data_IF_906563004285
#
_entry.id   IF_906563004285
#
_cell.length_a   1.000
_cell.length_b   1.000
_cell.length_c   1.000
_cell.angle_alpha   90.00
_cell.angle_beta   90.00
_cell.angle_gamma   90.00
#
_symmetry.space_group_name_H-M   'P 1'
#
loop_
_entity.id
_entity.type
_entity.pdbx_description
1 polymer ?
#
# COMPACT_ATOMS: atom_id res chain seq x y z
N UNK A 1 -14.77 -12.99 -1.66
CA UNK A 1 -15.19 -12.50 -2.88
C UNK A 1 -15.26 -11.34 -3.00
N UNK A 2 -14.76 -10.64 -4.27
CA UNK A 2 -14.79 -9.29 -3.98
C UNK A 2 -15.36 -9.46 -5.88
N UNK A 3 -17.29 -8.41 -5.55
CA UNK A 3 -17.44 -8.59 -6.70
C UNK A 3 -17.08 -7.03 -7.74
N UNK A 4 -17.17 -6.64 -8.71
CA UNK A 4 -16.64 -5.52 -9.26
C UNK A 4 -17.68 -4.98 -9.78
N UNK A 5 -18.45 -4.38 -9.35
CA UNK A 5 -19.65 -3.01 -9.46
C UNK A 5 -18.70 -2.49 -11.21
N UNK A 6 -18.94 -3.68 -12.42
CA UNK A 6 -18.69 -3.85 -13.98
C UNK A 6 -20.08 -3.39 -14.33
N UNK A 7 -20.81 -2.57 -14.75
CA UNK A 7 -21.88 -2.93 -15.40
C UNK A 7 -22.03 -3.30 -16.36
N UNK A 8 -22.94 -4.36 -16.67
CA UNK A 8 -23.14 -5.28 -17.65
C UNK A 8 -23.73 -4.66 -18.82
N UNK A 9 -23.11 -4.51 -19.77
CA UNK A 9 -23.92 -3.72 -21.38
C UNK A 9 -24.80 -4.49 -21.70
N UNK A 10 -26.28 -4.10 -21.87
CA UNK A 10 -26.98 -4.15 -22.41
C UNK A 10 -27.19 -4.37 -23.57
N UNK A 11 -27.26 -5.75 -24.39
CA UNK A 11 -27.26 -5.21 -26.04
C UNK A 11 -28.61 -4.69 -26.39
N UNK A 12 -28.15 -3.83 -27.22
CA UNK A 12 -28.76 -2.84 -28.32
C UNK A 12 -30.29 -1.68 -27.27
N UNK A 13 -29.24 -0.76 -27.09
CA UNK A 13 -29.74 0.52 -26.92
C UNK A 13 -28.90 1.85 -26.85
N UNK A 14 -29.22 2.44 -28.27
CA UNK A 14 -28.60 3.74 -28.28
C UNK A 14 -29.11 4.98 -27.33
N UNK A 15 -28.48 5.28 -26.21
CA UNK A 15 -28.65 6.49 -24.91
C UNK A 15 -27.25 7.18 -24.60
N UNK A 16 -27.57 8.05 -25.00
CA UNK A 16 -26.75 9.13 -24.42
C UNK A 16 -25.83 9.25 -23.51
N UNK A 17 -24.91 8.60 -23.40
CA UNK A 17 -23.77 8.09 -22.70
C UNK A 17 -23.43 9.53 -21.97
N UNK A 18 -24.19 10.03 -20.64
CA UNK A 18 -23.72 10.70 -19.87
C UNK A 18 -23.25 10.31 -19.15
N UNK A 19 -21.44 9.42 -19.04
CA UNK A 19 -21.06 8.90 -17.71
C UNK A 19 -20.58 9.88 -17.32
N UNK A 20 -20.62 10.67 -16.45
CA UNK A 20 -19.91 11.92 -15.68
C UNK A 20 -18.41 11.12 -14.75
N UNK A 21 -17.80 11.54 -15.51
CA UNK A 21 -16.32 10.76 -14.67
C UNK A 21 -16.59 11.92 -13.98
N UNK A 22 -16.39 11.92 -12.60
CA UNK A 22 -16.30 12.52 -11.31
C UNK A 22 -14.84 13.34 -11.48
N UNK A 23 -14.95 14.43 -11.61
CA UNK A 23 -13.42 15.43 -11.42
C UNK A 23 -12.47 14.70 -10.29
N UNK A 24 -11.36 14.98 -10.40
CA UNK A 24 -10.38 15.05 -9.28
C UNK A 24 -10.74 15.41 -7.95
N UNK A 25 -10.81 16.73 -8.43
CA UNK A 25 -11.82 17.50 -6.78
C UNK A 25 -12.73 16.57 -6.26
N UNK A 26 -13.85 16.40 -7.04
CA UNK A 26 -14.83 15.31 -6.00
C UNK A 26 -14.53 13.95 -5.78
N UNK A 27 -13.20 13.43 -6.05
CA UNK A 27 -12.33 12.27 -5.45
C UNK A 27 -12.51 12.63 -4.39
N UNK A 28 -11.12 13.91 -3.97
CA UNK A 28 -10.57 14.44 -3.46
C UNK A 28 -11.25 14.58 -2.09
N UNK A 29 -12.65 15.45 -2.27
CA UNK A 29 -13.52 15.44 -1.41
C UNK A 29 -14.32 14.38 -0.74
N UNK A 30 -14.53 13.21 -1.12
CA UNK A 30 -14.73 12.05 -0.79
C UNK A 30 -14.15 11.41 0.08
N UNK A 31 -12.58 11.32 -0.33
CA UNK A 31 -11.25 10.83 0.65
C UNK A 31 -11.58 11.87 1.88
N UNK A 32 -11.72 13.40 1.74
CA UNK A 32 -11.11 13.87 2.64
C UNK A 32 -12.72 13.85 4.02
N UNK A 33 -13.97 13.67 3.18
CA UNK A 33 -15.39 13.01 3.48
C UNK A 33 -14.93 12.17 4.74
N UNK A 34 -14.97 10.86 4.34
CA UNK A 34 -14.79 9.99 4.80
C UNK A 34 -13.47 9.89 6.47
N UNK A 35 -12.48 10.46 6.13
CA UNK A 35 -11.71 10.79 6.90
C UNK A 35 -12.17 11.86 8.31
N UNK A 36 -13.56 12.86 7.92
CA UNK A 36 -13.90 13.71 8.67
C UNK A 36 -15.51 13.15 9.79
N UNK A 37 -14.67 12.17 10.48
CA UNK A 37 -15.45 11.59 11.77
C UNK A 37 -15.67 12.86 12.49
N UNK A 38 -16.93 13.04 13.04
CA UNK A 38 -17.44 13.88 13.91
C UNK A 38 -17.08 13.79 15.36
N UNK A 39 -15.25 14.07 15.62
CA UNK A 39 -14.58 13.99 16.55
C UNK A 39 -15.07 14.77 17.66
N UNK A 40 -15.69 15.96 17.74
CA UNK A 40 -16.09 17.15 18.56
C UNK A 40 -16.29 16.40 19.91
N UNK A 41 -16.32 15.60 20.23
CA UNK A 41 -17.23 15.23 21.98
C UNK A 41 -16.41 14.21 22.23
N UNK A 42 -14.90 13.43 21.62
CA UNK A 42 -14.21 12.43 22.35
C UNK A 42 -13.59 12.20 23.45
N UNK A 43 -13.88 11.73 24.34
CA UNK A 43 -12.92 11.96 25.45
C UNK A 43 -11.38 10.88 25.61
N UNK A 44 -10.53 11.75 25.21
CA UNK A 44 -9.30 11.25 24.43
C UNK A 44 -8.86 10.23 25.19
N UNK A 45 -8.93 10.25 26.42
CA UNK A 45 -8.15 8.59 27.28
C UNK A 45 -9.39 7.89 27.44
N UNK A 46 -10.43 7.72 27.63
CA UNK A 46 -11.14 6.82 27.68
C UNK A 46 -11.51 6.02 26.10
N UNK A 47 -11.15 7.25 25.11
CA UNK A 47 -11.01 6.74 23.89
C UNK A 47 -9.84 5.75 23.65
N UNK A 48 -8.68 6.23 23.93
CA UNK A 48 -7.52 5.27 24.02
C UNK A 48 -7.49 3.83 24.55
N UNK A 49 -8.43 3.73 26.06
CA UNK A 49 -8.06 2.78 26.66
C UNK A 49 -9.20 1.43 25.81
N UNK A 50 -10.37 1.89 25.12
CA UNK A 50 -11.04 1.45 24.77
C UNK A 50 -10.38 0.65 23.18
N UNK A 51 -9.95 1.66 22.22
CA UNK A 51 -9.28 1.03 21.05
C UNK A 51 -7.90 0.53 21.84
N UNK A 52 -7.31 0.43 22.80
CA UNK A 52 -5.98 -0.73 22.96
C UNK A 52 -6.61 -1.98 23.31
N UNK A 53 -7.85 -2.15 24.11
CA UNK A 53 -9.01 -3.50 24.64
C UNK A 53 -9.68 -4.05 23.36
N UNK A 54 -9.82 -3.26 22.03
CA UNK A 54 -10.13 -3.86 20.38
C UNK A 54 -9.18 -4.23 20.02
N UNK A 55 -7.77 -3.59 20.04
CA UNK A 55 -6.72 -4.47 19.04
C UNK A 55 -6.19 -5.40 20.19
N UNK A 56 -5.54 -5.22 21.56
CA UNK A 56 -5.89 -6.18 22.36
C UNK A 56 -6.53 -7.73 21.91
N UNK A 57 -7.64 -7.33 21.59
CA UNK A 57 -8.43 -8.67 21.35
C UNK A 57 -8.68 -8.79 20.13
N UNK A 58 -8.57 -8.22 19.06
CA UNK A 58 -8.43 -8.61 17.52
C UNK A 58 -7.11 -9.31 17.46
N UNK A 59 -5.81 -9.04 18.41
CA UNK A 59 -4.37 -9.46 17.80
C UNK A 59 -5.05 -10.87 18.60
N UNK A 60 -5.24 -10.93 19.51
CA UNK A 60 -5.10 -12.32 20.65
C UNK A 60 -6.63 -13.43 19.83
N UNK A 61 -7.17 -13.03 18.94
CA UNK A 61 -8.42 -13.97 18.47
C UNK A 61 -8.05 -14.48 17.00
N UNK A 62 -6.53 -13.36 16.39
CA UNK A 62 -6.51 -13.44 14.92
C UNK A 62 -7.61 -13.13 14.08
N UNK A 63 -8.72 -12.52 15.02
CA UNK A 63 -10.04 -11.97 14.09
C UNK A 63 -10.27 -10.69 13.76
N UNK A 64 -10.30 -9.94 12.29
CA UNK A 64 -10.44 -8.67 11.87
C UNK A 64 -12.31 -8.32 12.03
N UNK A 65 -12.93 -6.99 12.46
CA UNK A 65 -13.74 -6.65 12.32
C UNK A 65 -14.14 -6.63 10.76
N UNK A 66 -15.17 -7.37 10.48
CA UNK A 66 -15.84 -6.92 9.64
C UNK A 66 -15.85 -5.47 8.31
N UNK A 67 -16.15 -4.47 9.28
CA UNK A 67 -15.75 -3.18 9.29
C UNK A 67 -14.18 -2.84 8.57
N UNK A 68 -13.43 -3.37 9.07
CA UNK A 68 -11.88 -3.29 8.36
C UNK A 68 -11.57 -3.89 7.18
N UNK A 69 -12.09 -5.01 6.88
CA UNK A 69 -11.79 -5.53 5.81
C UNK A 69 -12.12 -5.18 4.69
N UNK A 70 -13.10 -4.00 4.41
CA UNK A 70 -13.71 -3.17 3.32
C UNK A 70 -12.59 -2.49 2.86
N UNK A 71 -12.61 -1.33 2.10
CA UNK A 71 -12.46 -0.18 1.60
C UNK A 71 -12.87 -0.24 0.30
N UNK A 72 -12.48 1.51 0.21
CA UNK A 72 -13.30 2.49 -0.91
C UNK A 72 -12.05 2.49 -1.84
N UNK A 73 -12.46 2.05 -2.85
CA UNK A 73 -11.57 2.30 -4.22
C UNK A 73 -11.63 3.76 -4.68
N UNK A 74 -10.61 4.71 -4.96
CA UNK A 74 -10.48 5.69 -5.86
C UNK A 74 -9.34 5.29 -6.35
N UNK A 75 -9.71 5.28 -7.90
CA UNK A 75 -9.17 5.07 -9.05
C UNK A 75 -8.46 6.89 -9.34
N UNK A 76 -7.07 6.90 -9.03
CA UNK A 76 -5.77 8.18 -9.69
C UNK A 76 -5.03 7.96 -10.89
N UNK A 77 -5.44 9.02 -11.45
CA UNK A 77 -5.27 8.76 -13.39
C UNK A 77 -3.69 9.07 -12.87
N UNK A 78 -2.98 8.23 -13.85
CA UNK A 78 -1.46 8.19 -13.88
C UNK A 78 -1.29 9.46 -15.07
N UNK A 79 -0.29 10.44 -14.82
CA UNK A 79 0.34 11.44 -15.16
C UNK A 79 0.57 11.21 -16.42
N UNK A 80 0.05 11.87 -17.36
CA UNK A 80 0.18 12.05 -18.86
C UNK A 80 -0.26 11.26 -19.53
N UNK A 81 -0.95 9.99 -19.17
CA UNK A 81 -1.53 9.08 -19.52
C UNK A 81 -3.19 9.03 -19.93
N UNK A 82 -4.01 8.56 -21.20
CA UNK A 82 -5.16 9.04 -21.87
C UNK A 82 -5.94 7.97 -20.03
N UNK A 83 -7.39 8.85 -20.35
CA UNK A 83 -7.91 8.21 -19.33
C UNK A 83 -9.17 7.03 -19.69
N UNK A 84 -9.18 6.54 -20.96
CA UNK A 84 -9.51 5.75 -22.21
C UNK A 84 -9.16 4.25 -21.39
N UNK A 85 -7.90 4.10 -21.03
CA UNK A 85 -7.52 2.73 -20.92
C UNK A 85 -7.58 2.46 -19.22
N UNK A 86 -8.07 1.16 -18.32
CA UNK A 86 -7.95 1.04 -17.36
C UNK A 86 -6.24 0.51 -16.70
N UNK A 87 -5.76 0.51 -17.58
CA UNK A 87 -3.98 0.56 -17.23
C UNK A 87 -3.71 1.94 -16.54
N UNK A 88 -4.23 2.66 -17.24
CA UNK A 88 -3.51 4.36 -16.98
C UNK A 88 -4.08 5.08 -15.21
N UNK A 89 -4.86 3.69 -14.61
CA UNK A 89 -5.65 4.14 -13.39
C UNK A 89 -5.12 3.31 -12.36
N UNK A 90 -4.70 4.04 -11.28
CA UNK A 90 -4.24 3.32 -10.65
C UNK A 90 -4.94 3.47 -9.16
N UNK A 91 -5.55 2.11 -8.45
CA UNK A 91 -6.01 1.65 -7.64
C UNK A 91 -5.95 2.46 -6.34
N UNK A 92 -6.63 3.74 -5.64
CA UNK A 92 -6.52 4.06 -4.23
C UNK A 92 -7.04 3.00 -3.43
N UNK A 93 -7.13 2.11 -2.40
CA UNK A 93 -7.57 1.33 -1.20
C UNK A 93 -7.59 2.41 -0.32
N UNK A 94 -8.72 3.34 0.03
CA UNK A 94 -8.77 4.21 0.99
C UNK A 94 -9.50 2.99 2.35
N UNK A 95 -8.82 2.82 3.48
CA UNK A 95 -9.15 2.24 4.70
C UNK A 95 -9.47 2.80 5.82
N UNK A 96 -10.77 1.94 7.09
CA UNK A 96 -11.07 2.93 8.20
C UNK A 96 -9.41 3.18 8.74
N UNK A 97 -9.44 4.21 9.04
CA UNK A 97 -8.52 4.79 10.01
C UNK A 97 -7.77 4.23 11.47
N UNK A 98 -8.77 2.68 12.24
CA UNK A 98 -8.83 2.52 12.93
C UNK A 98 -7.90 1.08 12.56
N UNK A 99 -8.39 0.90 11.46
CA UNK A 99 -7.42 -0.22 10.60
C UNK A 99 -6.45 -0.43 10.63
N UNK A 100 -6.51 0.95 9.67
CA UNK A 100 -4.79 1.35 9.41
C UNK A 100 -3.69 1.63 10.70
N UNK A 101 -4.48 1.95 12.14
CA UNK A 101 -3.75 2.35 12.93
C UNK A 101 -3.20 0.64 13.73
N UNK A 102 -4.17 0.06 13.69
CA UNK A 102 -3.51 -1.58 13.91
C UNK A 102 -2.51 -1.92 12.66
N UNK A 103 -2.49 -1.74 11.58
CA UNK A 103 -1.83 -2.58 10.57
C UNK A 103 -0.39 -1.67 10.79
N UNK A 104 -0.52 -0.41 11.20
CA UNK A 104 0.96 0.45 11.66
C UNK A 104 1.78 -0.38 12.73
N UNK A 105 0.60 -0.87 14.07
CA UNK A 105 1.36 -1.48 15.42
C UNK A 105 1.76 -2.76 14.40
N UNK A 106 1.35 -3.19 13.57
CA UNK A 106 1.81 -4.65 13.36
C UNK A 106 3.28 -4.56 12.43
N UNK A 107 3.23 -3.51 11.71
CA UNK A 107 4.21 -3.26 10.85
C UNK A 107 5.04 -2.86 11.85
N UNK A 108 5.00 -2.04 12.53
CA UNK A 108 6.27 -1.53 13.76
C UNK A 108 6.96 -3.09 14.31
N UNK A 109 5.99 -3.95 14.88
CA UNK A 109 6.49 -5.42 15.29
C UNK A 109 7.35 -6.27 14.44
N UNK A 110 6.83 -6.07 13.63
CA UNK A 110 6.95 -7.42 12.12
C UNK A 110 8.65 -6.30 11.43
N UNK A 111 8.61 -5.15 11.78
CA UNK A 111 10.32 -4.48 11.20
C UNK A 111 10.83 -4.86 12.61
N UNK A 112 10.39 -4.63 13.52
CA UNK A 112 11.88 -4.75 14.56
C UNK A 112 12.09 -6.05 14.95
N UNK A 113 11.23 -7.19 14.43
CA UNK A 113 11.59 -8.83 14.50
C UNK A 113 12.47 -8.98 13.14
N UNK A 114 12.32 -8.48 11.95
CA UNK A 114 13.09 -8.56 10.97
C UNK A 114 14.46 -8.12 10.73
N UNK A 115 14.90 -7.29 11.69
CA UNK A 115 15.92 -6.36 11.84
C UNK A 115 17.21 -7.25 13.07
N UNK A 116 15.98 -8.09 14.03
CA UNK A 116 16.82 -8.81 14.96
C UNK A 116 17.12 -9.88 14.31
N UNK A 117 16.28 -11.15 13.63
CA UNK A 117 16.47 -12.16 12.89
C UNK A 117 17.36 -11.86 11.66
N UNK A 118 18.14 -10.86 11.28
CA UNK A 118 18.73 -11.19 10.05
C UNK A 118 17.90 -10.99 8.83
N UNK A 119 16.77 -11.11 9.01
CA UNK A 119 16.02 -11.34 7.94
C UNK A 119 16.18 -10.51 6.69
N UNK A 120 16.50 -9.50 6.57
CA UNK A 120 16.36 -8.53 5.27
C UNK A 120 17.99 -8.68 4.88
N UNK A 121 18.31 -8.74 3.96
CA UNK A 121 20.24 -8.41 3.46
C UNK A 121 20.10 -6.46 3.36
N UNK A 122 21.39 -6.67 3.43
CA UNK A 122 22.19 -5.41 4.02
C UNK A 122 21.80 -4.64 2.94
N UNK A 123 22.15 -4.61 1.46
CA UNK A 123 21.69 -4.07 0.92
C UNK A 123 20.08 -4.11 0.43
N UNK A 124 19.90 -4.20 0.97
CA UNK A 124 18.13 -3.82 0.75
C UNK A 124 17.92 -2.06 1.52
N UNK A 125 17.68 -1.06 0.16
CA UNK A 125 17.31 -0.08 1.38
C UNK A 125 15.89 0.51 0.84
N UNK A 126 15.22 -0.28 -0.03
CA UNK A 126 13.42 -0.15 -0.17
C UNK A 126 12.92 0.02 1.43
N UNK A 127 11.68 0.65 1.92
CA UNK A 127 11.30 0.66 2.78
C UNK A 127 12.02 0.45 4.13
N UNK A 128 13.50 0.69 4.24
CA UNK A 128 13.76 0.25 5.63
C UNK A 128 13.85 1.70 6.38
N UNK A 129 14.17 1.99 7.51
CA UNK A 129 14.20 2.76 8.51
C UNK A 129 15.30 3.65 8.08
N UNK A 130 15.83 4.76 8.43
CA UNK A 130 17.01 5.44 8.13
C UNK A 130 17.69 5.19 6.70
N UNK A 131 16.97 4.62 5.96
CA UNK A 131 17.63 4.53 4.78
C UNK A 131 16.56 4.98 3.45
N UNK A 132 17.36 5.53 2.29
CA UNK A 132 17.24 6.44 1.25
C UNK A 132 17.30 6.05 0.42
N UNK A 133 17.18 6.16 -1.14
CA UNK A 133 17.20 6.22 -2.66
C UNK A 133 19.12 6.45 -2.68
N UNK A 134 19.35 7.26 -2.13
CA UNK A 134 20.41 7.68 -2.05
C UNK A 134 21.69 6.81 -1.91
N UNK A 135 21.37 5.95 -0.61
CA UNK A 135 22.48 4.99 0.11
C UNK A 135 22.29 3.84 -1.53
N UNK A 136 21.06 3.85 -2.42
CA UNK A 136 21.58 2.92 -3.48
C UNK A 136 22.54 2.89 -4.39
N UNK A 137 22.21 5.02 -5.04
CA UNK A 137 23.48 5.20 -5.86
C UNK A 137 24.47 5.63 -5.26
N UNK A 138 24.67 5.95 -4.13
CA UNK A 138 25.83 5.36 -3.86
C UNK A 138 27.08 4.10 -3.37
N UNK A 139 25.96 2.83 -3.12
CA UNK A 139 26.80 1.86 -3.25
C UNK A 139 26.94 1.49 -4.91
N UNK A 140 26.05 1.82 -5.70
CA UNK A 140 26.14 1.43 -7.06
C UNK A 140 27.21 2.34 -7.94
N UNK A 141 27.51 3.84 -7.57
CA UNK A 141 28.45 4.59 -7.79
C UNK A 141 29.57 4.29 -7.76
N UNK A 142 29.83 3.71 -6.16
CA UNK A 142 30.98 3.00 -5.73
C UNK A 142 31.61 1.95 -6.24
N UNK A 143 30.48 1.29 -6.47
CA UNK A 143 30.86 0.26 -7.51
C UNK A 143 31.65 0.17 -9.00
N UNK A 144 30.69 1.11 -9.40
CA UNK A 144 31.78 1.75 -10.74
C UNK A 144 32.78 2.26 -11.10
N UNK A 145 32.73 3.01 -9.77
CA UNK A 145 34.41 3.54 -9.34
C UNK A 145 35.35 2.99 -9.24
N UNK A 146 35.62 1.62 -8.48
CA UNK A 146 35.78 0.37 -8.12
C UNK A 146 36.47 -0.03 -9.35
N UNK A 147 34.82 -0.37 -10.09
CA UNK A 147 35.67 -1.37 -11.13
C UNK A 147 36.62 -1.06 -12.27
N UNK A 148 36.10 0.75 -12.64
CA UNK A 148 36.91 1.12 -13.48
C UNK A 148 38.35 1.24 -12.98
N UNK A 149 38.38 1.77 -11.14
CA UNK A 149 40.15 1.70 -11.14
C UNK A 149 40.81 0.28 -10.84
N UNK A 150 40.32 -0.68 -10.75
CA UNK A 150 40.84 -2.14 -11.04
C UNK A 150 40.46 -2.48 -12.93
N UNK A 151 40.57 -1.39 -13.37
CA UNK A 151 40.65 -1.79 -14.78
C UNK A 151 39.86 -2.89 -15.36
N UNK A 152 39.06 -2.86 -14.95
CA UNK A 152 37.13 -4.06 -15.05
C UNK A 152 36.27 -3.24 -15.67
N UNK A 153 35.28 -3.99 -15.74
CA UNK A 153 34.01 -3.47 -16.21
C UNK A 153 32.70 -3.46 -15.29
N UNK A 154 31.81 -2.85 -15.03
CA UNK A 154 30.91 -2.84 -14.22
C UNK A 154 29.88 -3.21 -14.95
N UNK A 155 28.69 -4.52 -14.80
CA UNK A 155 27.53 -4.57 -15.28
C UNK A 155 26.75 -4.47 -14.62
N UNK A 156 25.08 -3.65 -15.06
CA UNK A 156 24.05 -3.27 -14.24
C UNK A 156 22.88 -4.15 -14.67
N UNK A 157 22.15 -5.32 -14.06
CA UNK A 157 20.51 -5.71 -14.63
C UNK A 157 19.90 -5.01 -13.75
N UNK A 158 18.89 -4.17 -14.22
CA UNK A 158 17.76 -3.92 -13.93
C UNK A 158 16.23 -4.62 -14.09
N UNK A 159 16.05 -5.04 -12.47
CA UNK A 159 14.58 -5.88 -12.86
C UNK A 159 13.72 -5.20 -12.13
N UNK A 160 12.29 -5.37 -12.79
CA UNK A 160 11.29 -4.66 -12.30
C UNK A 160 9.94 -6.10 -12.22
N UNK A 161 9.53 -5.98 -10.94
CA UNK A 161 8.32 -6.82 -11.02
C UNK A 161 6.67 -6.69 -11.74
N UNK A 162 6.05 -7.02 -12.09
CA UNK A 162 5.17 -6.88 -12.64
C UNK A 162 4.15 -7.02 -11.09
N UNK A 163 3.14 -6.57 -10.55
CA UNK A 163 2.40 -6.62 -9.92
C UNK A 163 2.66 -7.20 -8.38
N UNK A 164 3.89 -6.75 -8.20
CA UNK A 164 4.79 -7.18 -7.19
C UNK A 164 3.53 -7.77 -5.70
N UNK A 165 2.42 -7.09 -5.27
CA UNK A 165 1.89 -7.29 -4.15
C UNK A 165 0.79 -8.38 -4.57
N UNK A 166 0.47 -8.02 -5.73
CA UNK A 166 -0.95 -9.09 -6.24
C UNK A 166 -0.63 -10.25 -6.48
N UNK A 167 0.94 -10.14 -6.83
CA UNK A 167 1.23 -12.14 -7.16
C UNK A 167 2.47 -12.06 -5.70
N UNK A 168 2.17 -11.60 -4.84
CA UNK A 168 3.11 -12.36 -3.49
C UNK A 168 2.84 -13.70 -2.84
N UNK A 169 3.76 -14.43 -3.11
CA UNK A 169 3.33 -16.14 -2.50
C UNK A 169 3.26 -15.88 -1.32
N UNK A 170 2.14 -16.09 -0.15
CA UNK A 170 1.54 -15.86 0.90
C UNK A 170 1.98 -16.98 1.77
N UNK A 171 2.06 -18.20 1.34
CA UNK A 171 2.29 -19.54 1.88
C UNK A 171 4.26 -19.26 2.47
N UNK A 172 5.03 -19.81 1.10
CA UNK A 172 6.71 -18.97 1.15
C UNK A 172 6.91 -17.85 2.28
N UNK A 173 6.09 -16.55 2.03
CA UNK A 173 6.40 -15.64 3.03
C UNK A 173 6.20 -15.84 4.45
N UNK A 174 5.14 -16.74 4.96
CA UNK A 174 4.74 -17.60 6.27
C UNK A 174 5.76 -18.31 6.77
N UNK A 175 6.56 -19.06 6.00
CA UNK A 175 7.49 -19.61 6.13
C UNK A 175 8.85 -18.86 6.15
N UNK A 176 9.21 -17.78 5.25
CA UNK A 176 9.93 -17.09 5.85
C UNK A 176 10.00 -16.06 6.90
N UNK A 177 8.85 -16.27 7.84
CA UNK A 177 8.95 -15.31 9.22
C UNK A 177 8.48 -15.95 10.34
N UNK A 178 8.82 -17.45 9.79
CA UNK A 178 9.54 -18.08 11.05
C UNK A 178 10.31 -18.28 11.50
#
# INVERSE_FOLDING_TARGET
MVEPILPRAPHGATMRNRTRYRTTEEQARQGAEYGRGNARNVNPLRTKGTLLNLFNRTWKSGELPRSWRTAVLVPVLKKGKLATAAESWRPISLISVISKTMKRMVNARLSHYLKQSACLDESQSGFQRHRTTVDQLVQFTQSVINAWQAKSHTVAVFVDLEKAYDRLWRTGLAVRLQ
#
